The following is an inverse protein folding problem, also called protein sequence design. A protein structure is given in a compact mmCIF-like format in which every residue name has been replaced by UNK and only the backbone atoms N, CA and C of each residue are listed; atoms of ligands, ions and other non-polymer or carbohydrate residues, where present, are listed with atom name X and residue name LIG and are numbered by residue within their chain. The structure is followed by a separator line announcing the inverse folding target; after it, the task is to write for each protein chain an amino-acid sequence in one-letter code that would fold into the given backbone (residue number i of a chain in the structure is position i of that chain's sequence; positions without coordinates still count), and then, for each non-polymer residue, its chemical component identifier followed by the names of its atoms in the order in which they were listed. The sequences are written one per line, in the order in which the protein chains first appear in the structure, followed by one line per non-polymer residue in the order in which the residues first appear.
data_IF_684227958608
#
_entry.id   IF_684227958608
#
_cell.length_a   1.000
_cell.length_b   1.000
_cell.length_c   1.000
_cell.angle_alpha   90.00
_cell.angle_beta   90.00
_cell.angle_gamma   90.00
#
_symmetry.space_group_name_H-M   'P 1'
#
loop_
_entity.id
_entity.type
_entity.pdbx_description
1 polymer ?
#
# COMPACT_ATOMS: atom_id res chain seq x y z
N UNK A 1 -6.33 -71.71 28.13
CA UNK A 1 -5.95 -70.50 28.91
C UNK A 1 -5.94 -69.96 27.04
N UNK A 2 -6.60 -68.76 27.50
CA UNK A 2 -6.45 -67.55 25.83
C UNK A 2 -6.04 -66.94 26.31
N UNK A 3 -4.96 -66.29 25.80
CA UNK A 3 -3.94 -65.14 26.08
C UNK A 3 -4.33 -63.76 24.76
N UNK A 4 -5.43 -63.16 24.80
CA UNK A 4 -5.77 -61.99 23.91
C UNK A 4 -5.08 -60.72 24.16
N UNK A 5 -3.71 -60.96 23.19
CA UNK A 5 -3.11 -59.93 22.87
C UNK A 5 -3.90 -58.78 21.85
N UNK A 6 -4.08 -57.65 23.18
CA UNK A 6 -5.13 -56.46 22.23
C UNK A 6 -3.41 -55.51 22.08
N UNK A 7 -3.06 -55.31 20.44
CA UNK A 7 -2.57 -54.52 19.85
C UNK A 7 -3.02 -53.22 20.02
N UNK A 8 -3.28 -52.22 20.85
CA UNK A 8 -3.37 -51.01 20.78
C UNK A 8 -2.62 -50.15 19.72
N UNK A 9 -3.08 -50.10 18.81
CA UNK A 9 -2.76 -49.27 17.77
C UNK A 9 -2.81 -47.38 18.30
N UNK A 10 -2.08 -47.11 18.36
CA UNK A 10 -1.86 -45.20 18.96
C UNK A 10 -1.61 -44.62 17.84
N UNK A 11 -2.59 -44.21 17.19
CA UNK A 11 -2.67 -43.07 16.10
C UNK A 11 -2.23 -41.88 16.71
N UNK A 12 -0.80 -41.20 16.51
CA UNK A 12 -0.88 -39.77 16.35
C UNK A 12 -1.13 -39.12 16.06
N UNK A 13 -2.46 -38.66 16.31
CA UNK A 13 -3.18 -37.40 15.52
C UNK A 13 -2.21 -36.35 15.81
N UNK A 14 -0.96 -36.13 14.75
CA UNK A 14 -0.53 -34.37 14.89
C UNK A 14 -1.34 -33.82 14.47
N UNK A 15 -2.21 -32.64 14.64
CA UNK A 15 -2.56 -31.66 14.18
C UNK A 15 -2.04 -30.72 13.23
N UNK A 16 -1.98 -30.74 12.02
CA UNK A 16 -0.91 -30.23 11.26
C UNK A 16 -2.45 -29.00 11.46
N UNK A 17 -1.51 -27.49 12.09
CA UNK A 17 -2.10 -26.31 11.85
C UNK A 17 -2.42 -25.95 10.40
N UNK A 18 -3.26 -26.05 10.25
CA UNK A 18 -3.51 -25.20 8.57
C UNK A 18 -3.55 -24.16 9.57
N UNK A 19 -2.07 -23.27 9.27
CA UNK A 19 -2.33 -21.49 9.55
C UNK A 19 -2.66 -21.16 8.02
N UNK A 20 -4.46 -20.84 7.91
CA UNK A 20 -4.63 -19.74 6.97
C UNK A 20 -4.73 -18.77 7.09
N UNK A 21 -3.11 -18.28 6.76
CA UNK A 21 -3.24 -16.85 6.55
C UNK A 21 -4.16 -16.39 5.53
N UNK A 22 -5.15 -16.06 6.63
CA UNK A 22 -5.93 -14.65 5.78
C UNK A 22 -5.75 -13.67 4.75
N UNK A 23 -6.08 -13.60 3.80
CA UNK A 23 -5.78 -12.03 2.80
C UNK A 23 -6.08 -10.85 4.27
N UNK A 24 -5.35 -10.17 4.73
CA UNK A 24 -5.41 -9.25 5.41
C UNK A 24 -6.68 -7.71 4.61
N UNK A 25 -7.61 -7.73 4.97
CA UNK A 25 -8.62 -6.35 4.19
C UNK A 25 -8.67 -5.59 5.62
N UNK A 26 -8.62 -4.23 5.32
CA UNK A 26 -9.19 -3.31 6.20
C UNK A 26 -9.34 -2.19 6.19
N UNK A 27 -10.68 -1.32 6.42
CA UNK A 27 -10.96 0.07 6.11
C UNK A 27 -9.86 1.03 7.10
N UNK A 28 -9.27 1.91 6.63
CA UNK A 28 -9.12 3.26 7.43
C UNK A 28 -9.41 4.98 7.09
N UNK A 29 -10.78 5.26 7.85
CA UNK A 29 -11.71 6.04 6.88
C UNK A 29 -11.76 6.12 5.10
N UNK A 30 -11.18 6.93 4.65
CA UNK A 30 -11.49 7.00 3.48
C UNK A 30 -10.22 5.93 2.73
N UNK A 31 -9.65 5.05 3.30
CA UNK A 31 -8.72 4.38 2.92
C UNK A 31 -9.21 2.90 2.90
N UNK A 32 -8.94 2.00 1.88
CA UNK A 32 -8.95 0.61 1.82
C UNK A 32 -7.52 -0.31 1.61
N UNK A 33 -6.86 -0.84 2.70
CA UNK A 33 -5.59 -1.60 2.58
C UNK A 33 -6.40 -3.65 2.47
N UNK A 34 -5.38 -3.73 1.29
CA UNK A 34 -5.35 -5.06 1.00
C UNK A 34 -3.98 -6.45 0.58
N UNK A 35 -4.05 -7.00 1.65
CA UNK A 35 -2.77 -7.77 1.64
C UNK A 35 -2.71 -9.50 1.29
N UNK A 36 -2.28 -9.58 0.18
CA UNK A 36 -1.78 -11.61 -0.47
C UNK A 36 -1.76 -12.04 0.78
N UNK A 37 -1.95 -13.13 0.83
CA UNK A 37 -1.01 -14.48 1.53
C UNK A 37 0.93 -14.22 0.97
N UNK A 38 1.22 -13.57 0.59
CA UNK A 38 2.71 -13.44 0.24
C UNK A 38 2.70 -11.98 0.52
N UNK A 39 1.86 -11.28 1.45
CA UNK A 39 2.08 -9.92 2.59
C UNK A 39 2.30 -9.27 1.13
N UNK A 40 2.16 -9.08 -0.11
CA UNK A 40 2.26 -8.34 -0.62
C UNK A 40 0.72 -7.32 -0.36
N UNK A 41 1.51 -5.66 -0.32
CA UNK A 41 -0.05 -5.00 0.06
C UNK A 41 -0.33 -4.17 -0.56
N UNK A 42 -1.36 -3.45 -0.69
CA UNK A 42 -2.16 -2.36 -1.45
C UNK A 42 -3.09 -1.46 -1.13
N UNK A 43 -2.33 0.02 -0.82
CA UNK A 43 -3.57 0.83 0.33
C UNK A 43 -4.04 1.68 -1.54
N UNK A 44 -5.49 1.97 -1.29
CA UNK A 44 -6.09 2.73 -2.09
C UNK A 44 -7.26 3.76 -1.85
N UNK A 45 -7.51 4.93 -1.97
CA UNK A 45 -8.68 5.43 -1.44
C UNK A 45 -9.73 5.07 -1.95
N UNK A 46 -10.98 4.70 -1.07
CA UNK A 46 -12.09 4.52 -1.01
C UNK A 46 -13.25 5.87 -1.09
N UNK A 47 -14.62 5.65 -1.56
CA UNK A 47 -15.49 7.09 -1.70
C UNK A 47 -16.12 7.38 -3.32
N UNK A 48 -16.52 8.76 -3.20
CA UNK A 48 -16.89 8.93 -4.67
C UNK A 48 -15.76 10.41 -4.83
N UNK A 49 -14.56 9.38 -5.46
CA UNK A 49 -13.61 10.53 -5.56
C UNK A 49 -13.55 11.35 -6.67
N UNK A 50 -14.95 11.47 -7.41
CA UNK A 50 -14.65 11.62 -8.98
C UNK A 50 -13.93 11.17 -9.99
N UNK A 51 -13.40 9.80 -9.76
CA UNK A 51 -12.22 9.13 -10.70
C UNK A 51 -10.39 9.06 -10.15
N UNK A 52 -9.99 9.96 -9.36
CA UNK A 52 -9.19 10.46 -9.00
C UNK A 52 -8.66 9.71 -7.54
N UNK A 53 -7.56 8.75 -8.09
CA UNK A 53 -7.63 7.29 -7.61
C UNK A 53 -6.02 7.48 -7.35
N UNK A 54 -5.42 7.59 -5.66
CA UNK A 54 -4.11 6.90 -5.60
C UNK A 54 -3.89 5.09 -4.76
N UNK A 55 -3.14 5.01 -5.71
CA UNK A 55 -2.77 3.44 -5.40
C UNK A 55 -1.17 3.32 -5.29
N UNK A 56 -0.84 2.85 -3.17
CA UNK A 56 0.45 2.56 -3.21
C UNK A 56 0.51 0.64 -2.89
N UNK A 57 1.31 0.26 -3.54
CA UNK A 57 1.34 -1.11 -3.64
C UNK A 57 2.80 -1.44 -2.97
N UNK A 58 3.22 -2.16 -2.24
CA UNK A 58 4.13 -2.39 -1.72
C UNK A 58 4.80 -4.42 -1.27
N UNK A 59 5.63 -5.33 -2.28
CA UNK A 59 5.77 -6.27 -1.62
C UNK A 59 6.33 -6.23 -0.71
N UNK A 60 6.24 -7.90 0.25
CA UNK A 60 7.33 -8.27 1.62
C UNK A 60 8.80 -8.39 1.27
N UNK A 61 9.73 -8.75 2.56
CA UNK A 61 11.02 -9.07 2.48
C UNK A 61 12.00 -7.76 2.13
N UNK A 62 13.12 -7.70 2.10
CA UNK A 62 13.98 -6.78 2.61
C UNK A 62 14.02 -5.90 1.36
N UNK A 63 13.73 -6.03 0.18
CA UNK A 63 13.65 -5.36 -0.94
C UNK A 63 12.66 -4.57 -0.57
N UNK A 64 12.34 -3.36 -0.97
CA UNK A 64 11.45 -1.82 -1.21
C UNK A 64 10.85 -1.78 -2.11
N UNK A 65 10.56 -2.85 -3.28
CA UNK A 65 9.68 -2.98 -4.21
C UNK A 65 8.56 -2.08 -3.99
N UNK A 66 8.20 -1.30 -4.46
CA UNK A 66 7.05 -0.05 -3.70
C UNK A 66 6.12 0.69 -5.26
N UNK A 67 5.57 1.02 -5.61
CA UNK A 67 4.80 1.79 -6.39
C UNK A 67 3.69 2.58 -5.97
N UNK A 68 3.88 3.48 -6.61
CA UNK A 68 2.99 4.90 -5.64
C UNK A 68 2.58 5.37 -7.47
N UNK A 69 1.02 5.39 -7.49
CA UNK A 69 0.25 6.03 -8.67
C UNK A 69 -0.86 6.60 -8.48
N UNK A 70 -1.10 8.03 -8.99
CA UNK A 70 -2.23 8.49 -8.66
C UNK A 70 -2.70 8.63 -10.79
N UNK A 71 -3.91 8.13 -10.30
CA UNK A 71 -4.68 8.13 -11.70
C UNK A 71 -5.87 9.05 -11.66
N UNK A 72 -6.29 9.17 -12.87
CA UNK A 72 -7.89 9.78 -13.09
C UNK A 72 -8.40 8.75 -13.89
N UNK A 73 -9.05 7.92 -13.20
CA UNK A 73 -10.11 7.10 -14.11
C UNK A 73 -11.21 7.81 -14.70
N UNK A 74 -11.82 7.76 -15.52
CA UNK A 74 -13.15 7.87 -16.37
C UNK A 74 -13.60 6.78 -17.47
N UNK A 75 -15.26 6.80 -17.43
CA UNK A 75 -14.97 6.29 -18.73
C UNK A 75 -14.91 7.07 -20.59
N UNK A 76 -14.71 8.20 -20.31
CA UNK A 76 -14.19 9.63 -21.24
C UNK A 76 -12.45 8.95 -21.53
N UNK A 77 -12.43 8.88 -23.09
CA UNK A 77 -10.69 9.57 -23.22
C UNK A 77 -10.60 10.70 -23.30
N UNK A 78 -9.32 11.43 -22.58
CA UNK A 78 -8.65 12.53 -22.10
C UNK A 78 -8.64 13.07 -23.59
N UNK A 79 -9.04 14.63 -23.38
CA UNK A 79 -8.90 15.48 -24.78
C UNK A 79 -7.41 15.44 -25.08
N UNK A 80 -7.69 15.31 -26.12
CA UNK A 80 -6.04 15.72 -26.76
C UNK A 80 -5.06 16.90 -26.57
N UNK A 81 -6.12 18.00 -25.95
CA UNK A 81 -5.60 19.21 -25.58
C UNK A 81 -4.82 18.81 -24.04
N UNK A 82 -5.43 18.15 -23.27
CA UNK A 82 -5.05 18.11 -21.85
C UNK A 82 -3.74 18.02 -21.52
N UNK A 83 -3.07 18.57 -20.66
CA UNK A 83 -1.61 18.81 -20.46
C UNK A 83 -1.35 17.82 -19.10
N UNK A 84 -0.45 17.62 -18.90
CA UNK A 84 0.13 16.66 -17.83
C UNK A 84 -0.63 16.55 -16.39
N UNK A 85 -1.21 15.70 -15.58
CA UNK A 85 -1.69 15.74 -14.78
C UNK A 85 -1.27 16.44 -13.28
N UNK A 86 0.42 16.02 -13.28
CA UNK A 86 1.02 16.53 -12.30
C UNK A 86 1.35 18.16 -12.02
N UNK A 87 1.19 18.87 -12.89
CA UNK A 87 1.23 20.53 -12.66
C UNK A 87 -0.01 20.94 -11.95
N UNK A 88 -1.13 19.60 -12.43
CA UNK A 88 -2.74 20.31 -11.55
C UNK A 88 -3.13 19.67 -10.31
N UNK A 89 -2.03 18.90 -9.32
CA UNK A 89 -2.60 18.32 -8.62
C UNK A 89 -2.11 19.38 -7.52
N UNK A 90 -2.81 19.79 -6.46
CA UNK A 90 -3.11 20.40 -5.24
C UNK A 90 -2.99 19.57 -4.17
N UNK A 91 -2.20 20.02 -3.23
CA UNK A 91 -2.15 19.58 -1.53
C UNK A 91 -2.87 20.84 -1.17
N UNK A 92 -4.26 20.47 -0.55
CA UNK A 92 -4.89 20.97 0.26
C UNK A 92 -4.85 22.90 -0.05
N UNK A 93 -5.09 22.78 -1.63
CA UNK A 93 -5.36 24.12 -2.21
C UNK A 93 -3.95 24.73 -2.87
N UNK A 94 -2.97 24.19 -2.48
CA UNK A 94 -1.64 24.69 -2.99
C UNK A 94 -1.21 23.53 -3.74
N UNK A 95 -0.08 24.27 -4.74
CA UNK A 95 0.08 23.33 -6.22
C UNK A 95 1.27 22.53 -5.23
N UNK A 96 0.86 20.90 -5.22
CA UNK A 96 1.47 19.67 -5.05
C UNK A 96 3.24 19.49 -5.86
N UNK A 97 4.36 19.80 -5.00
CA UNK A 97 5.71 19.99 -5.29
C UNK A 97 5.85 18.27 -5.17
N UNK A 98 6.62 17.27 -6.49
CA UNK A 98 6.56 16.97 -6.85
C UNK A 98 8.13 16.55 -6.33
N UNK A 99 8.50 15.86 -5.16
CA UNK A 99 9.64 15.60 -5.09
C UNK A 99 10.49 14.86 -6.13
N UNK A 100 11.86 15.21 -6.37
CA UNK A 100 12.50 13.93 -7.29
C UNK A 100 11.95 14.13 -8.63
N UNK A 101 12.84 13.39 -9.53
CA UNK A 101 12.68 13.57 -11.50
C UNK A 101 12.13 12.18 -11.75
N UNK A 102 12.17 10.90 -10.98
CA UNK A 102 11.46 10.01 -11.11
C UNK A 102 10.29 9.67 -11.52
N UNK A 103 9.30 10.30 -12.16
CA UNK A 103 8.09 10.00 -12.29
C UNK A 103 7.78 9.88 -13.43
N UNK A 104 6.99 9.40 -14.09
CA UNK A 104 6.82 8.94 -15.22
C UNK A 104 5.18 9.65 -15.06
N UNK A 105 4.57 10.26 -16.29
CA UNK A 105 3.77 11.26 -16.28
C UNK A 105 3.10 11.84 -17.19
N UNK A 106 1.83 11.32 -17.47
CA UNK A 106 0.52 11.91 -18.44
C UNK A 106 -0.30 12.56 -18.41
N UNK A 107 -1.21 12.77 -18.61
CA UNK A 107 -2.32 13.72 -18.54
C UNK A 107 -3.70 12.69 -17.71
N UNK A 108 -3.60 11.82 -17.33
CA UNK A 108 -4.04 11.22 -16.49
C UNK A 108 -3.25 9.97 -15.36
N UNK A 109 -2.00 10.25 -15.63
CA UNK A 109 -1.46 9.19 -14.73
C UNK A 109 0.11 9.81 -14.09
N UNK A 110 -0.07 9.74 -13.28
CA UNK A 110 1.60 10.01 -12.23
C UNK A 110 2.15 8.89 -11.47
N UNK A 111 3.16 8.21 -11.93
CA UNK A 111 3.34 6.94 -11.45
C UNK A 111 5.25 6.81 -10.69
N UNK A 112 5.59 5.89 -10.28
CA UNK A 112 6.76 6.14 -9.44
C UNK A 112 6.69 4.61 -9.19
N UNK A 113 8.25 4.32 -9.30
CA UNK A 113 8.65 3.00 -8.61
C UNK A 113 10.53 3.10 -7.41
N UNK A 114 10.19 4.63 -8.09
CA UNK A 114 11.26 4.79 -7.14
C UNK A 114 11.36 4.64 -5.56
N UNK A 115 12.03 4.08 -4.40
CA UNK A 115 11.31 4.23 -3.35
C UNK A 115 11.96 5.82 -2.10
N UNK A 116 12.82 6.10 -3.37
CA UNK A 116 13.43 7.23 -1.93
C UNK A 116 12.42 9.25 -2.85
N UNK A 117 11.67 8.54 -3.65
CA UNK A 117 10.55 9.32 -4.70
C UNK A 117 9.30 9.17 -3.45
N UNK A 118 8.60 8.22 -3.72
CA UNK A 118 7.94 7.50 -3.06
C UNK A 118 8.08 7.86 -1.44
N UNK A 119 9.25 7.59 -1.23
CA UNK A 119 8.75 8.23 0.72
C UNK A 119 8.71 9.58 0.84
N UNK A 120 9.87 10.81 -0.10
CA UNK A 120 9.30 11.76 0.26
C UNK A 120 8.20 12.55 -0.26
N UNK A 121 7.22 11.74 -1.24
CA UNK A 121 6.29 12.19 -1.69
C UNK A 121 5.00 11.49 -0.34
N UNK A 122 5.56 10.62 0.44
CA UNK A 122 4.55 10.12 1.17
C UNK A 122 4.79 10.92 2.72
N UNK A 123 6.12 11.61 2.76
CA UNK A 123 6.42 12.75 4.45
C UNK A 123 5.37 14.15 3.92
N UNK A 124 5.83 14.26 2.64
CA UNK A 124 4.77 15.53 1.41
C UNK A 124 3.19 15.73 2.18
N UNK A 125 2.89 14.55 2.45
CA UNK A 125 1.41 14.11 2.18
C UNK A 125 0.85 14.03 3.41
N UNK A 126 1.86 13.49 4.80
CA UNK A 126 1.45 12.72 5.64
C UNK A 126 0.30 13.49 6.47
N UNK A 127 0.63 15.01 6.35
CA UNK A 127 -0.05 15.81 7.33
C UNK A 127 -1.41 16.44 6.37
N UNK A 128 -1.07 16.38 5.49
CA UNK A 128 -2.12 17.16 4.89
C UNK A 128 -3.51 16.28 4.96
N UNK A 129 -4.54 17.24 4.11
CA UNK A 129 -5.87 16.61 4.30
C UNK A 129 -6.43 16.46 3.27
N UNK A 130 -5.74 16.88 1.66
CA UNK A 130 -6.63 16.44 0.65
C UNK A 130 -5.46 16.30 -0.53
N UNK A 131 -5.43 15.97 -1.51
CA UNK A 131 -4.86 16.08 -3.12
C UNK A 131 -6.30 16.24 -3.40
N UNK A 132 -6.29 17.27 -4.59
CA UNK A 132 -7.15 17.65 -5.21
C UNK A 132 -6.94 17.72 -6.69
N UNK A 133 -7.46 17.79 -7.53
CA UNK A 133 -7.07 18.47 -9.52
C UNK A 133 -7.71 19.71 -9.61
N UNK A 134 -6.92 20.79 -9.70
CA UNK A 134 -7.38 22.15 -10.32
C UNK A 134 -8.71 22.10 -11.50
N UNK A 135 -9.14 22.56 -10.96
CA UNK A 135 -10.39 23.19 -12.01
C UNK A 135 -10.85 21.85 -11.74
N UNK A 136 -11.55 21.24 -11.13
CA UNK A 136 -12.46 19.76 -11.02
C UNK A 136 -12.40 20.13 -9.68
N UNK A 137 -13.45 18.85 -9.47
CA UNK A 137 -14.46 18.15 -7.92
C UNK A 137 -13.38 17.32 -7.63
N UNK A 138 -12.40 16.32 -8.29
CA UNK A 138 -11.62 15.16 -8.22
C UNK A 138 -10.69 15.23 -6.78
N UNK A 139 -11.14 14.37 -5.33
CA UNK A 139 -10.45 14.53 -4.31
C UNK A 139 -9.88 13.26 -3.60
N UNK A 140 -8.76 13.51 -3.60
CA UNK A 140 -8.36 12.19 -2.65
C UNK A 140 -8.24 12.49 -1.06
N UNK A 141 -9.26 12.14 -0.33
CA UNK A 141 -9.11 12.22 0.98
C UNK A 141 -7.74 11.46 1.48
N UNK A 142 -6.69 12.82 2.40
CA UNK A 142 -5.71 11.42 3.09
C UNK A 142 -6.17 11.68 4.41
N UNK A 143 -7.38 11.49 4.66
CA UNK A 143 -8.21 10.91 6.29
C UNK A 143 -7.76 9.50 6.03
N UNK A 144 -6.92 8.71 7.18
CA UNK A 144 -7.05 7.82 7.35
C UNK A 144 -5.55 6.91 6.68
N UNK A 145 -4.78 7.88 5.66
CA UNK A 145 -3.42 7.32 4.62
C UNK A 145 -2.43 7.01 5.91
N UNK A 146 -2.31 7.60 6.74
CA UNK A 146 -1.47 7.70 7.97
C UNK A 146 -1.18 5.98 8.57
N UNK A 147 -2.61 5.61 9.25
CA UNK A 147 -3.02 4.55 10.00
C UNK A 147 -2.88 3.38 8.71
N UNK A 148 -3.30 3.38 7.57
CA UNK A 148 -3.05 2.38 6.05
C UNK A 148 -1.88 2.35 6.19
N UNK A 149 -0.67 3.33 6.07
CA UNK A 149 0.82 2.88 5.73
C UNK A 149 1.09 2.24 6.78
N UNK A 150 0.79 2.41 8.00
CA UNK A 150 1.50 2.04 9.70
C UNK A 150 0.66 0.47 9.43
N UNK A 151 -0.16 0.55 8.64
CA UNK A 151 -0.58 -1.02 9.09
C UNK A 151 -0.01 -1.74 8.06
N UNK A 152 0.13 -1.60 7.02
CA UNK A 152 1.42 -2.29 5.84
C UNK A 152 2.47 -2.29 6.33
N UNK A 153 3.08 -0.90 7.02
CA UNK A 153 4.22 -1.34 7.63
C UNK A 153 4.30 -2.74 8.76
N UNK A 154 3.30 -2.55 9.87
CA UNK A 154 2.99 -3.78 11.14
C UNK A 154 3.04 -5.23 10.05
N UNK A 155 1.98 -5.51 9.00
CA UNK A 155 1.81 -6.90 8.40
C UNK A 155 2.87 -6.71 7.70
N UNK A 156 3.66 -5.97 6.92
CA UNK A 156 5.55 -6.67 6.76
C UNK A 156 6.53 -6.69 7.77
N UNK A 157 6.09 -6.45 9.22
CA UNK A 157 7.00 -5.97 10.65
C UNK A 157 8.14 -5.09 10.08
N UNK A 158 8.24 -4.20 9.41
CA UNK A 158 8.99 -3.01 9.01
C UNK A 158 8.93 -1.84 10.38
N UNK A 159 8.05 -1.97 11.28
CA UNK A 159 7.60 -0.99 12.26
C UNK A 159 9.09 -0.54 12.63
N UNK A 160 9.48 0.64 13.11
CA UNK A 160 10.75 0.52 13.63
C UNK A 160 11.99 0.61 13.16
N UNK A 161 12.22 0.11 11.88
CA UNK A 161 13.02 -0.66 10.61
C UNK A 161 13.57 1.15 9.73
N UNK A 162 14.68 0.89 9.31
CA UNK A 162 14.61 2.24 8.26
C UNK A 162 13.85 2.13 7.26
N UNK A 163 13.28 1.10 6.61
CA UNK A 163 12.18 1.32 5.60
C UNK A 163 11.19 1.16 6.07
N UNK A 164 10.45 1.83 7.28
CA UNK A 164 8.81 1.83 7.38
C UNK A 164 8.71 3.50 6.40
N UNK A 165 7.52 3.27 6.54
CA UNK A 165 6.99 4.91 6.11
C UNK A 165 6.69 5.27 7.01
N UNK A 166 6.17 5.42 7.94
CA UNK A 166 5.85 5.75 9.37
C UNK A 166 6.45 5.71 10.59
N UNK A 167 6.37 4.90 10.99
CA UNK A 167 7.59 4.87 12.44
C UNK A 167 8.66 4.29 12.02
N UNK A 168 9.74 5.19 11.25
CA UNK A 168 11.09 4.84 11.41
C UNK A 168 11.87 4.38 12.26
N UNK A 169 12.89 3.75 12.44
CA UNK A 169 14.15 3.28 13.15
C UNK A 169 15.04 2.54 12.29
N UNK A 170 16.21 2.61 13.44
CA UNK A 170 17.65 2.12 12.89
C UNK A 170 17.68 0.56 12.51
N UNK A 171 16.70 -0.14 12.46
CA UNK A 171 16.42 -1.57 12.72
C UNK A 171 16.75 -2.09 11.13
N UNK A 172 17.90 -2.88 10.73
CA UNK A 172 18.34 -3.15 9.60
C UNK A 172 16.95 -4.02 8.45
N UNK A 173 17.26 -3.53 7.72
CA UNK A 173 16.13 -4.08 6.36
C UNK A 173 15.81 -5.84 6.30
N UNK A 174 17.19 -6.51 6.91
CA UNK A 174 16.86 -7.74 7.15
C UNK A 174 15.67 -8.43 8.18
N UNK A 175 15.57 -7.67 8.90
CA UNK A 175 14.33 -7.95 10.29
C UNK A 175 13.34 -8.41 9.31
N UNK A 176 12.55 -7.79 7.59
CA UNK A 176 12.17 -8.22 7.06
C UNK A 176 11.41 -9.86 6.50
N UNK A 177 10.64 -10.48 7.20
CA UNK A 177 10.20 -11.57 6.35
C UNK A 177 10.41 -12.01 4.91
N UNK A 178 11.05 -12.33 4.45
CA UNK A 178 10.83 -13.23 2.79
C UNK A 178 9.50 -13.63 2.26
N UNK A 179 9.17 -13.10 0.45
CA UNK A 179 7.93 -13.65 -0.07
C UNK A 179 7.86 -15.40 0.62
N UNK A 180 6.95 -16.31 1.27
CA UNK A 180 6.59 -17.17 0.55
C UNK A 180 6.49 -17.31 -0.85
N UNK A 181 7.28 -18.08 -1.50
CA UNK A 181 7.17 -18.86 -2.75
C UNK A 181 6.09 -19.82 -2.87
#
# INVERSE_FOLDING_TARGET
MRYRIFLLFFFALLPTSLVWAAPAQRAFSDWQVTCNNQNFCVARNTGDHNGLVMTLSRSAGAHTDAVLRIERGGLKSPDASEGEIAPRLLLDGEPLALSGDKWRISPWLLVTDDTATITAFLQLIQEGKAITLRDGNQTISLNGLKAALLFIDAQQKRVGSETAWIKKGDEPPLSVPPRLR
#
